data_IF_078938058781
#
_entry.id   IF_078938058781
#
_cell.length_a   1.000
_cell.length_b   1.000
_cell.length_c   1.000
_cell.angle_alpha   90.00
_cell.angle_beta   90.00
_cell.angle_gamma   90.00
#
_symmetry.space_group_name_H-M   'P 1'
#
loop_
_entity.id
_entity.type
_entity.pdbx_description
1 polymer ?
#
# COMPACT_ATOMS: atom_id res chain seq x y z
N UNK A 1 23.49 7.11 8.88
CA UNK A 1 23.60 6.41 6.97
C UNK A 1 23.67 5.05 7.59
N UNK A 2 22.13 3.88 7.77
CA UNK A 2 22.38 2.95 7.34
C UNK A 2 20.76 2.50 7.02
N UNK A 3 20.23 2.39 6.56
CA UNK A 3 18.63 2.24 5.89
C UNK A 3 18.98 0.92 4.95
N UNK A 4 19.80 -0.26 5.15
CA UNK A 4 19.97 -1.49 4.49
C UNK A 4 19.34 -2.81 4.47
N UNK A 5 18.54 -2.32 5.77
CA UNK A 5 17.91 -3.83 6.16
C UNK A 5 16.42 -4.24 6.65
N UNK A 6 15.89 -2.76 5.56
CA UNK A 6 14.24 -2.73 5.98
C UNK A 6 13.66 -3.60 4.84
N UNK A 7 12.63 -4.75 5.06
CA UNK A 7 12.30 -5.66 4.15
C UNK A 7 11.45 -4.66 3.23
N UNK A 8 11.36 -5.27 1.94
CA UNK A 8 10.91 -4.43 0.51
C UNK A 8 9.30 -3.73 1.33
N UNK A 9 9.16 -3.36 0.78
CA UNK A 9 7.21 -3.19 1.00
C UNK A 9 6.58 -2.31 0.09
N UNK A 10 5.77 -2.75 -0.75
CA UNK A 10 4.53 -2.30 -1.62
C UNK A 10 3.41 -2.03 -1.14
N UNK A 11 2.81 -0.45 -1.41
CA UNK A 11 1.71 -0.07 -0.73
C UNK A 11 0.98 0.32 -1.79
N UNK A 12 -0.63 -0.16 -1.63
CA UNK A 12 -1.43 0.83 -2.79
C UNK A 12 -2.19 1.66 -1.74
N UNK A 13 -2.38 2.53 -1.79
CA UNK A 13 -3.54 3.24 -1.34
C UNK A 13 -4.99 4.20 -1.91
N UNK A 14 -5.94 3.37 -1.92
CA UNK A 14 -6.74 3.89 -2.28
C UNK A 14 -7.31 4.60 -1.73
N UNK A 15 -7.80 6.30 -1.99
CA UNK A 15 -8.50 7.60 -1.73
C UNK A 15 -9.98 7.31 -2.63
N UNK A 16 -10.96 7.39 -1.28
CA UNK A 16 -12.54 7.69 -1.98
C UNK A 16 -12.92 8.59 -1.13
N UNK A 17 -12.92 9.76 -2.16
CA UNK A 17 -13.11 11.50 -1.70
C UNK A 17 -14.43 11.47 -2.64
N UNK A 18 -15.48 12.76 -1.61
CA UNK A 18 -16.61 13.25 -1.91
C UNK A 18 -17.60 12.20 -1.67
N UNK A 19 -19.03 12.89 -2.28
CA UNK A 19 -20.46 12.24 -1.49
C UNK A 19 -21.39 12.24 -3.31
N UNK A 20 -21.76 11.18 -3.84
CA UNK A 20 -23.07 11.11 -4.79
C UNK A 20 -22.27 10.99 -6.31
N UNK A 21 -22.47 12.02 -6.86
CA UNK A 21 -21.98 12.63 -8.26
C UNK A 21 -20.32 13.40 -8.51
N UNK A 22 -20.06 14.11 -7.12
CA UNK A 22 -18.65 14.74 -6.99
C UNK A 22 -17.85 13.74 -6.02
N UNK A 23 -18.42 12.16 -6.44
CA UNK A 23 -17.39 10.99 -5.53
C UNK A 23 -15.98 11.10 -7.05
N UNK A 24 -15.27 10.80 -6.34
CA UNK A 24 -13.77 10.54 -7.26
C UNK A 24 -13.01 9.72 -6.32
N UNK A 25 -12.26 8.51 -6.80
CA UNK A 25 -11.01 8.17 -6.36
C UNK A 25 -9.82 8.08 -6.72
N UNK A 26 -8.93 7.89 -6.14
CA UNK A 26 -7.56 7.74 -6.25
C UNK A 26 -6.81 6.55 -6.01
N UNK A 27 -6.43 5.55 -6.68
CA UNK A 27 -4.98 4.27 -6.16
C UNK A 27 -4.22 5.28 -6.56
N UNK A 28 -3.27 5.10 -5.51
CA UNK A 28 -1.81 5.46 -5.73
C UNK A 28 -0.89 4.86 -5.37
N UNK A 29 0.03 4.22 -6.34
CA UNK A 29 1.24 2.78 -6.42
C UNK A 29 2.51 3.71 -5.55
N UNK A 30 2.55 3.03 -4.05
CA UNK A 30 3.75 3.76 -3.23
C UNK A 30 5.13 2.33 -3.80
N UNK A 31 5.99 3.12 -4.64
CA UNK A 31 7.46 2.39 -4.86
C UNK A 31 8.31 2.50 -3.70
N UNK A 32 9.30 1.49 -3.78
CA UNK A 32 10.16 0.82 -2.64
C UNK A 32 10.91 2.17 -1.92
N UNK A 33 11.53 3.15 -2.92
CA UNK A 33 12.36 4.51 -3.07
C UNK A 33 11.42 5.78 -2.79
N UNK A 34 9.84 5.52 -2.58
CA UNK A 34 9.55 7.03 -2.07
C UNK A 34 9.15 7.85 -3.23
N UNK A 35 9.73 7.42 -4.55
CA UNK A 35 9.86 8.57 -5.77
C UNK A 35 8.66 8.30 -6.20
N UNK A 36 8.08 6.98 -6.95
CA UNK A 36 7.06 6.87 -7.77
C UNK A 36 6.01 6.15 -7.38
N UNK A 37 5.02 7.80 -7.26
CA UNK A 37 3.67 7.17 -7.16
C UNK A 37 3.33 7.29 -8.70
N UNK A 38 2.64 5.57 -8.81
CA UNK A 38 1.76 5.67 -10.21
C UNK A 38 0.34 6.22 -9.19
N UNK A 39 -0.32 7.20 -10.34
CA UNK A 39 -1.43 7.56 -9.99
C UNK A 39 -3.07 7.47 -11.05
N UNK A 40 -3.79 6.59 -10.48
CA UNK A 40 -5.03 6.23 -11.15
C UNK A 40 -6.04 6.69 -10.75
N UNK A 41 -6.87 7.97 -11.83
CA UNK A 41 -8.12 8.11 -10.91
C UNK A 41 -9.29 7.15 -11.43
N UNK A 42 -10.73 7.46 -10.90
CA UNK A 42 -11.33 6.87 -11.69
C UNK A 42 -12.64 7.25 -10.96
N UNK A 43 -13.98 7.47 -11.54
CA UNK A 43 -15.32 8.26 -11.22
C UNK A 43 -16.28 7.88 -10.47
N UNK A 44 -17.00 8.22 -10.41
CA UNK A 44 -17.99 8.15 -8.95
C UNK A 44 -18.87 6.78 -8.74
N UNK A 45 -19.30 6.16 -10.27
CA UNK A 45 -19.55 4.69 -10.12
C UNK A 45 -18.60 3.87 -9.43
N UNK A 46 -17.52 3.99 -9.90
CA UNK A 46 -16.43 2.55 -9.48
C UNK A 46 -16.27 3.20 -7.78
N UNK A 47 -16.20 4.67 -7.44
CA UNK A 47 -16.03 5.11 -6.14
C UNK A 47 -16.98 4.18 -5.25
N UNK A 48 -18.22 4.65 -5.21
CA UNK A 48 -19.43 3.91 -5.10
C UNK A 48 -19.38 2.23 -4.88
N UNK A 49 -19.17 1.24 -5.93
CA UNK A 49 -19.06 0.54 -5.76
C UNK A 49 -17.99 -0.04 -4.62
N UNK A 50 -16.61 0.32 -4.73
CA UNK A 50 -15.48 -0.01 -3.84
C UNK A 50 -15.95 0.14 -2.54
N UNK A 51 -16.64 1.25 -2.43
CA UNK A 51 -17.49 1.60 -0.86
C UNK A 51 -18.27 0.51 -0.43
N UNK A 52 -18.59 0.26 -1.17
CA UNK A 52 -19.83 -0.47 -0.95
C UNK A 52 -19.05 -2.43 -0.97
N UNK A 53 -18.04 -2.76 -1.64
CA UNK A 53 -16.84 -3.60 -1.43
C UNK A 53 -16.35 -3.69 0.00
N UNK A 54 -15.76 -2.68 -0.09
CA UNK A 54 -15.17 -2.49 1.26
C UNK A 54 -15.31 -1.79 2.58
N UNK A 55 -16.97 -2.03 2.45
CA UNK A 55 -17.83 -2.12 3.46
C UNK A 55 -17.63 -0.92 3.96
N UNK A 56 -17.12 0.42 4.03
CA UNK A 56 -17.03 1.78 4.37
C UNK A 56 -17.63 2.96 3.50
N UNK A 57 -18.22 3.32 5.41
CA UNK A 57 -19.82 3.92 5.29
C UNK A 57 -19.28 5.32 4.08
N UNK A 58 -20.33 5.67 3.47
CA UNK A 58 -20.21 7.13 2.89
C UNK A 58 -20.25 8.36 3.46
N UNK A 59 -20.96 8.28 4.93
CA UNK A 59 -20.67 9.54 5.76
C UNK A 59 -19.53 10.00 6.92
N UNK A 60 -18.42 8.78 6.83
CA UNK A 60 -17.76 8.83 7.68
C UNK A 60 -16.20 8.78 7.26
N UNK A 61 -15.78 9.79 7.88
CA UNK A 61 -14.19 10.13 7.52
C UNK A 61 -13.06 8.99 8.21
N UNK A 62 -12.44 8.28 7.59
CA UNK A 62 -11.44 7.19 7.99
C UNK A 62 -10.77 6.39 7.16
N UNK A 63 -9.90 5.74 7.29
CA UNK A 63 -9.60 4.45 7.06
C UNK A 63 -9.18 3.44 7.61
N UNK A 64 -9.23 2.39 6.19
CA UNK A 64 -9.15 0.78 6.25
C UNK A 64 -7.62 0.10 5.66
N UNK A 65 -7.17 -0.82 6.67
CA UNK A 65 -6.43 -1.66 6.31
C UNK A 65 -6.59 -3.33 5.77
N UNK A 66 -6.60 -3.04 4.50
CA UNK A 66 -7.48 -3.86 3.90
C UNK A 66 -6.35 -5.07 3.59
N UNK A 67 -6.66 -6.12 3.81
CA UNK A 67 -5.55 -7.44 3.13
C UNK A 67 -6.10 -7.73 1.84
N UNK A 68 -5.17 -8.70 0.82
CA UNK A 68 -5.29 -8.97 0.02
C UNK A 68 -6.69 -9.45 -0.82
N UNK A 69 -7.49 -10.09 0.29
CA UNK A 69 -8.26 -10.44 -0.37
C UNK A 69 -9.96 -9.63 0.11
N UNK A 70 -9.56 -8.16 0.51
CA UNK A 70 -10.30 -7.41 0.48
C UNK A 70 -11.15 -6.97 1.60
N UNK A 71 -10.49 -8.06 2.66
CA UNK A 71 -11.13 -7.80 4.10
C UNK A 71 -10.55 -6.77 4.79
N UNK A 72 -11.21 -5.95 5.81
CA UNK A 72 -10.50 -4.79 6.54
C UNK A 72 -10.16 -5.74 7.30
N UNK A 73 -8.83 -5.54 7.71
CA UNK A 73 -8.07 -5.85 8.86
C UNK A 73 -7.69 -4.98 9.88
N UNK A 74 -8.12 -3.57 9.97
CA UNK A 74 -7.89 -3.00 10.88
C UNK A 74 -9.04 -1.69 10.51
N UNK A 75 -9.83 -0.59 11.54
CA UNK A 75 -10.42 0.16 11.33
C UNK A 75 -9.54 1.34 11.96
N UNK A 76 -9.56 2.18 11.38
CA UNK A 76 -8.36 3.71 11.40
C UNK A 76 -9.65 4.99 11.79
N UNK A 77 -10.18 4.97 12.59
CA UNK A 77 -11.37 6.45 12.86
C UNK A 77 -10.64 7.64 12.66
N UNK A 78 -9.58 7.91 12.66
CA UNK A 78 -8.69 9.05 12.46
C UNK A 78 -7.45 8.82 11.71
N UNK A 79 -6.81 9.76 10.77
CA UNK A 79 -5.35 9.62 10.27
C UNK A 79 -4.16 9.03 10.83
N UNK A 80 -3.78 7.77 10.93
CA UNK A 80 -2.91 7.24 11.01
C UNK A 80 -1.54 7.68 10.82
N UNK A 81 -0.27 7.49 11.96
CA UNK A 81 1.04 7.96 10.91
C UNK A 81 0.99 6.97 10.06
N UNK A 82 1.98 6.94 9.17
CA UNK A 82 2.59 5.83 7.92
C UNK A 82 2.82 4.57 9.20
N UNK A 83 4.35 5.00 10.41
CA UNK A 83 4.60 4.28 11.18
C UNK A 83 3.92 3.19 11.74
N UNK A 84 2.84 3.18 11.99
CA UNK A 84 1.62 2.39 12.66
C UNK A 84 1.03 1.84 11.78
N UNK A 85 0.67 2.21 10.11
CA UNK A 85 -0.19 1.44 9.52
C UNK A 85 0.72 0.15 9.45
N UNK A 86 2.39 0.75 9.05
CA UNK A 86 3.32 -0.76 8.46
C UNK A 86 3.74 -1.67 9.95
N UNK A 87 4.01 -0.97 11.08
CA UNK A 87 3.47 -2.04 12.15
C UNK A 87 2.08 -3.20 11.93
N UNK A 88 0.84 -2.77 12.24
CA UNK A 88 -0.34 -3.37 11.52
C UNK A 88 0.16 -4.38 10.52
N UNK A 89 0.55 -3.94 9.38
CA UNK A 89 0.73 -4.62 8.16
C UNK A 89 2.14 -5.71 8.18
N UNK A 90 2.97 -5.25 8.83
CA UNK A 90 3.67 -6.32 9.57
C UNK A 90 3.55 -7.43 10.24
N UNK A 91 2.67 -7.51 10.99
CA UNK A 91 1.78 -8.77 11.26
C UNK A 91 0.70 -9.44 11.17
N UNK A 92 0.44 -9.03 9.78
CA UNK A 92 -0.22 -10.37 8.85
C UNK A 92 0.60 -11.14 8.25
N UNK A 93 -0.22 -12.27 8.54
CA UNK A 93 0.97 -13.55 8.21
C UNK A 93 1.20 -13.63 6.95
N UNK A 94 0.84 -13.48 5.90
CA UNK A 94 1.07 -13.28 4.36
C UNK A 94 2.69 -12.36 4.70
N UNK A 95 3.00 -11.22 5.47
CA UNK A 95 3.47 -10.51 5.47
C UNK A 95 4.60 -11.23 5.93
N UNK A 96 4.60 -11.61 7.17
CA UNK A 96 5.46 -12.36 7.77
C UNK A 96 6.34 -13.77 7.00
N UNK A 97 5.33 -13.93 6.14
CA UNK A 97 5.59 -14.70 5.19
C UNK A 97 6.91 -14.37 4.00
N UNK A 98 6.52 -13.40 3.10
CA UNK A 98 7.11 -12.28 2.32
C UNK A 98 8.50 -11.92 3.25
N UNK A 99 8.38 -11.63 4.35
CA UNK A 99 10.29 -10.90 5.13
C UNK A 99 10.74 -12.26 5.32
N UNK A 100 10.23 -13.32 5.67
CA UNK A 100 11.28 -14.66 6.09
C UNK A 100 11.88 -15.26 4.73
N UNK A 101 10.79 -15.04 3.74
CA UNK A 101 11.38 -15.17 1.94
C UNK A 101 12.58 -14.31 1.51
N UNK A 102 12.32 -13.01 2.22
CA UNK A 102 13.25 -11.98 1.92
C UNK A 102 14.61 -12.24 2.30
N UNK A 103 14.87 -12.63 4.14
CA UNK A 103 16.21 -12.80 4.75
C UNK A 103 16.55 -13.87 4.48
N UNK A 104 16.33 -14.41 3.36
CA UNK A 104 16.88 -15.57 2.38
C UNK A 104 17.41 -15.13 1.57
N UNK A 105 17.24 -14.06 0.68
CA UNK A 105 17.40 -13.81 -0.36
C UNK A 105 18.56 -12.50 -0.30
N UNK A 106 19.80 -12.83 -0.88
CA UNK A 106 20.70 -12.00 -0.58
C UNK A 106 20.90 -11.78 -1.98
N UNK A 107 20.91 -10.36 -2.64
CA UNK A 107 21.22 -10.10 -3.76
C UNK A 107 22.59 -10.39 -3.94
N UNK A 108 22.76 -10.89 -5.00
CA UNK A 108 24.44 -11.35 -5.17
C UNK A 108 24.87 -10.13 -5.34
N UNK A 109 26.08 -9.53 -5.01
CA UNK A 109 26.93 -8.20 -4.86
C UNK A 109 27.04 -8.45 -6.52
N UNK A 110 26.39 -7.43 -7.05
CA UNK A 110 27.24 -6.94 -8.50
C UNK A 110 28.66 -7.64 -8.91
N UNK A 111 29.04 -8.05 -9.41
CA UNK A 111 30.40 -8.62 -9.41
C UNK A 111 31.11 -7.43 -9.85
N UNK A 112 32.08 -6.98 -9.47
CA UNK A 112 33.18 -5.58 -9.79
C UNK A 112 33.95 -6.28 -11.52
N UNK A 113 33.51 -5.81 -12.45
CA UNK A 113 33.88 -5.33 -13.91
C UNK A 113 32.56 -5.97 -15.28
N UNK A 114 31.72 -5.90 -14.95
CA UNK A 114 30.22 -5.59 -15.39
C UNK A 114 29.82 -4.84 -16.08
N UNK A 115 30.63 -3.51 -16.68
CA UNK A 115 29.58 -2.51 -17.06
C UNK A 115 29.15 -3.05 -18.46
N UNK A 116 27.90 -3.04 -18.69
CA UNK A 116 26.82 -2.72 -19.88
C UNK A 116 27.30 -1.82 -20.79
N UNK A 117 28.80 -2.08 -21.68
CA UNK A 117 28.95 -0.91 -22.28
C UNK A 117 27.62 -1.00 -23.63
N UNK A 118 27.15 0.04 -23.62
CA UNK A 118 26.32 0.28 -25.20
C UNK A 118 26.29 -0.20 -26.29
#
# INVERSE_FOLDING_TARGET
MYLLHAPLRHILVLKLLGLGTQAEGVVEFHALNGSVVETEHFGPILTKQLRLFLTLPEHCFGAAIVAKDGRAVAWLPRPAPLRMILRVVDTLPLRQREILAQKGMRCPEPRPGYYWTT
#
